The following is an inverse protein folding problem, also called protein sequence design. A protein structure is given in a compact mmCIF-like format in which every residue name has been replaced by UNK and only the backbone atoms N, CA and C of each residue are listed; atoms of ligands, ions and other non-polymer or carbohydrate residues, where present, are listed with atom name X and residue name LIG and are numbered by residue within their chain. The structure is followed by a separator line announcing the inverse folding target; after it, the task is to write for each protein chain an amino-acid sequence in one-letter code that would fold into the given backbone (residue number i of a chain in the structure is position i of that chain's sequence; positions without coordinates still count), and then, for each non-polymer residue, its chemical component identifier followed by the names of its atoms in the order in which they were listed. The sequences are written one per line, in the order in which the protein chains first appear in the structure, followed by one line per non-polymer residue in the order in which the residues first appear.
data_IF_732925754499
#
_entry.id   IF_732925754499
#
_cell.length_a   1.000
_cell.length_b   1.000
_cell.length_c   1.000
_cell.angle_alpha   90.00
_cell.angle_beta   90.00
_cell.angle_gamma   90.00
#
_symmetry.space_group_name_H-M   'P 1'
#
loop_
_entity.id
_entity.type
_entity.pdbx_description
1 polymer ?
#
# COMPACT_ATOMS: atom_id res chain seq x y z
N UNK A 1 -1.12 -14.37 11.75
CA UNK A 1 -0.03 -14.29 10.87
C UNK A 1 0.97 -13.01 10.85
N UNK A 2 2.35 -12.90 11.23
CA UNK A 2 2.87 -11.96 11.47
C UNK A 2 2.16 -10.54 10.18
N UNK A 3 2.16 -10.77 8.66
CA UNK A 3 1.96 -9.74 8.23
C UNK A 3 0.80 -9.39 8.44
N UNK A 4 -0.15 -9.27 9.09
CA UNK A 4 -1.36 -9.23 9.70
C UNK A 4 -1.48 -8.05 10.81
N UNK A 5 -0.42 -8.74 11.68
CA UNK A 5 -0.11 -7.52 12.59
C UNK A 5 0.95 -6.47 12.67
N UNK A 6 1.70 -6.90 11.43
CA UNK A 6 3.15 -5.92 11.60
C UNK A 6 3.28 -5.25 10.19
N UNK A 7 2.41 -5.64 9.34
CA UNK A 7 2.56 -5.39 7.80
C UNK A 7 3.83 -6.17 6.92
N UNK A 8 5.02 -5.56 6.89
CA UNK A 8 6.41 -5.44 6.27
C UNK A 8 7.13 -5.66 8.03
N UNK A 9 8.20 -6.58 7.47
CA UNK A 9 9.70 -6.81 8.69
C UNK A 9 9.87 -5.25 8.85
N UNK A 10 10.62 -4.83 9.86
CA UNK A 10 10.74 -3.86 10.74
C UNK A 10 12.44 -3.51 10.90
N UNK A 11 13.25 -4.84 11.02
CA UNK A 11 14.79 -4.95 11.13
C UNK A 11 15.38 -6.25 11.08
N UNK A 12 16.74 -5.93 11.11
CA UNK A 12 17.65 -6.94 11.07
C UNK A 12 16.87 -8.26 11.83
N UNK A 13 16.49 -8.55 13.63
CA UNK A 13 16.25 -9.55 14.09
C UNK A 13 14.99 -9.99 13.52
N UNK A 14 14.04 -9.10 13.11
CA UNK A 14 13.11 -9.86 12.26
C UNK A 14 12.84 -10.16 11.18
N UNK A 15 13.86 -9.99 10.59
CA UNK A 15 14.74 -10.59 9.31
C UNK A 15 15.17 -12.15 9.48
N UNK A 16 15.99 -12.14 10.54
CA UNK A 16 16.59 -12.89 10.51
C UNK A 16 15.49 -14.45 11.03
N UNK A 17 14.77 -13.58 12.02
CA UNK A 17 13.96 -15.02 12.53
C UNK A 17 13.02 -15.45 11.64
N UNK A 18 12.12 -14.77 10.62
CA UNK A 18 11.27 -15.26 9.90
C UNK A 18 12.17 -15.67 8.72
N UNK A 19 13.48 -15.38 8.12
CA UNK A 19 14.09 -16.66 7.52
C UNK A 19 14.39 -17.84 8.01
N UNK A 20 15.07 -17.91 9.22
CA UNK A 20 15.31 -19.17 9.98
C UNK A 20 13.64 -19.83 9.91
N UNK A 21 12.78 -19.45 10.52
CA UNK A 21 11.47 -20.04 10.76
C UNK A 21 11.34 -20.77 9.55
N UNK A 22 10.97 -19.72 8.26
CA UNK A 22 10.34 -20.13 7.33
C UNK A 22 11.34 -21.54 6.57
N UNK A 23 12.62 -21.29 6.61
CA UNK A 23 13.40 -22.33 6.25
C UNK A 23 13.60 -23.61 6.86
N UNK A 24 13.45 -23.15 7.86
CA UNK A 24 13.28 -24.45 8.96
C UNK A 24 12.08 -25.09 8.83
N UNK A 25 11.03 -24.72 8.71
CA UNK A 25 9.63 -25.03 8.65
C UNK A 25 9.31 -25.36 6.98
N UNK A 26 10.30 -25.46 6.18
CA UNK A 26 9.74 -25.98 4.43
C UNK A 26 10.28 -27.42 4.31
N UNK A 27 9.51 -28.01 4.05
CA UNK A 27 9.64 -29.20 3.70
C UNK A 27 10.63 -29.87 2.10
N UNK A 28 11.62 -30.93 2.31
CA UNK A 28 12.56 -31.06 0.80
C UNK A 28 11.09 -31.13 -0.16
N UNK A 29 11.48 -30.65 -1.01
CA UNK A 29 10.72 -31.00 -2.33
C UNK A 29 11.68 -30.74 -3.69
N UNK A 30 11.29 -31.47 -4.65
CA UNK A 30 12.22 -31.25 -6.18
C UNK A 30 10.66 -30.82 -6.59
N UNK A 31 10.45 -29.35 -7.61
CA UNK A 31 9.50 -28.62 -8.38
C UNK A 31 9.03 -29.60 -8.80
N UNK A 32 9.75 -30.33 -10.12
CA UNK A 32 9.40 -31.21 -11.19
C UNK A 32 8.52 -32.64 -10.75
N UNK A 33 8.53 -32.70 -9.55
CA UNK A 33 7.92 -34.19 -8.97
C UNK A 33 6.28 -33.31 -8.30
N UNK A 34 6.08 -32.10 -8.17
CA UNK A 34 5.46 -31.53 -7.58
C UNK A 34 3.85 -31.77 -8.27
N UNK A 35 2.57 -31.93 -7.91
CA UNK A 35 1.40 -31.73 -8.43
C UNK A 35 1.08 -30.38 -8.86
N UNK A 36 -0.07 -30.03 -9.70
CA UNK A 36 -0.19 -28.56 -9.44
C UNK A 36 -0.77 -27.76 -8.64
N UNK A 37 -1.55 -28.98 -7.41
CA UNK A 37 -2.22 -27.98 -6.37
C UNK A 37 -0.67 -27.66 -5.47
N UNK A 38 0.37 -28.77 -5.11
CA UNK A 38 0.87 -28.48 -4.36
C UNK A 38 2.05 -27.45 -4.79
N UNK A 39 2.70 -27.00 -6.26
CA UNK A 39 2.43 -25.86 -7.07
C UNK A 39 2.07 -24.61 -6.50
N UNK A 40 0.66 -24.80 -6.63
CA UNK A 40 0.00 -23.48 -6.48
C UNK A 40 -0.01 -22.65 -5.09
N UNK A 41 0.30 -23.63 -3.84
CA UNK A 41 0.21 -23.65 -2.67
C UNK A 41 1.77 -23.09 -1.87
N UNK A 42 2.78 -24.04 -3.10
CA UNK A 42 4.17 -23.82 -2.87
C UNK A 42 4.13 -22.03 -3.23
N UNK A 43 4.15 -22.17 -4.64
CA UNK A 43 4.15 -19.98 -5.10
C UNK A 43 3.77 -19.28 -4.25
N UNK A 44 2.33 -19.64 -3.76
CA UNK A 44 1.96 -18.60 -2.99
C UNK A 44 2.63 -18.49 -2.14
N UNK A 45 3.09 -19.73 -1.33
CA UNK A 45 4.08 -19.38 0.10
C UNK A 45 5.07 -18.93 -0.21
N UNK A 46 5.87 -19.35 -1.35
CA UNK A 46 7.53 -18.21 -1.50
C UNK A 46 7.22 -16.95 -1.85
N UNK A 47 5.82 -16.56 -2.51
CA UNK A 47 5.47 -14.86 -2.90
C UNK A 47 5.08 -14.56 -1.32
N UNK A 48 4.15 -14.88 -0.44
CA UNK A 48 3.97 -14.16 0.61
C UNK A 48 5.01 -13.89 1.23
N UNK A 49 6.04 -14.79 1.13
CA UNK A 49 7.14 -15.06 2.41
C UNK A 49 8.07 -13.72 1.30
N UNK A 50 8.38 -13.42 0.42
CA UNK A 50 9.15 -12.49 -0.44
C UNK A 50 8.76 -11.25 -0.28
N UNK A 51 7.21 -11.16 -0.80
CA UNK A 51 6.51 -10.05 -0.05
C UNK A 51 6.61 -9.39 1.95
N UNK A 52 6.83 -10.01 2.31
CA UNK A 52 6.94 -9.97 3.73
C UNK A 52 7.82 -9.48 4.32
N UNK A 53 9.02 -9.89 3.45
CA UNK A 53 10.47 -9.57 3.79
C UNK A 53 11.07 -8.45 2.44
N UNK A 54 10.02 -7.84 2.00
CA UNK A 54 10.30 -6.68 1.18
C UNK A 54 11.10 -7.09 -0.23
N UNK A 55 11.34 -8.09 -0.12
CA UNK A 55 11.94 -8.95 -1.76
C UNK A 55 10.95 -8.74 -2.74
N UNK A 56 10.59 -7.84 -3.48
CA UNK A 56 9.70 -7.65 -4.35
C UNK A 56 9.39 -8.19 -5.67
N UNK A 57 10.62 -8.21 -6.05
CA UNK A 57 11.22 -8.90 -7.64
C UNK A 57 11.18 -10.34 -7.06
N UNK A 58 11.75 -10.98 -5.82
CA UNK A 58 11.19 -12.83 -6.31
C UNK A 58 9.98 -12.66 -5.45
N UNK A 59 8.92 -11.74 -4.96
CA UNK A 59 7.56 -11.71 -4.70
C UNK A 59 6.81 -12.02 -6.21
N UNK A 60 7.56 -11.13 -7.43
CA UNK A 60 6.54 -11.13 -8.33
C UNK A 60 7.04 -12.04 -9.16
N UNK A 61 8.09 -12.91 -8.93
CA UNK A 61 8.89 -14.00 -9.84
C UNK A 61 8.14 -15.18 -9.26
N UNK A 62 7.51 -15.57 -8.23
CA UNK A 62 6.59 -16.41 -7.41
C UNK A 62 4.76 -15.92 -7.97
N UNK A 63 5.04 -15.23 -7.57
CA UNK A 63 3.09 -14.61 -8.16
C UNK A 63 2.86 -14.57 -9.47
N UNK A 64 3.59 -14.66 -10.37
CA UNK A 64 3.93 -15.02 -11.85
C UNK A 64 3.96 -16.50 -11.99
N UNK A 65 4.49 -17.07 -11.13
CA UNK A 65 4.88 -18.76 -11.32
C UNK A 65 3.38 -18.93 -10.59
N UNK A 66 2.82 -18.68 -9.83
CA UNK A 66 1.56 -19.06 -9.20
C UNK A 66 0.41 -19.24 -10.18
N UNK A 67 0.49 -17.89 -11.13
CA UNK A 67 -0.39 -17.01 -11.84
C UNK A 67 -0.24 -18.47 -13.02
N UNK A 68 0.86 -17.91 -13.48
CA UNK A 68 0.91 -18.86 -14.88
C UNK A 68 0.34 -20.79 -14.83
N UNK A 69 0.71 -21.38 -13.16
CA UNK A 69 -0.33 -22.09 -13.09
C UNK A 69 -1.86 -22.66 -13.27
N UNK A 70 -2.30 -21.32 -13.03
CA UNK A 70 -3.53 -20.81 -13.51
C UNK A 70 -4.13 -20.74 -15.08
N UNK A 71 -3.27 -20.50 -15.71
CA UNK A 71 -3.07 -20.50 -17.19
C UNK A 71 -3.31 -21.74 -17.88
N UNK A 72 -2.60 -23.00 -16.90
CA UNK A 72 -2.59 -24.16 -17.76
C UNK A 72 -4.16 -24.79 -18.10
N UNK A 73 -4.98 -24.50 -17.25
CA UNK A 73 -6.18 -25.36 -17.21
C UNK A 73 -7.76 -23.90 -16.62
N UNK A 74 -8.83 -24.27 -17.50
CA UNK A 74 -9.86 -23.87 -16.92
C UNK A 74 -10.25 -24.32 -16.05
N UNK A 75 -10.04 -25.65 -15.96
CA UNK A 75 -10.70 -26.56 -14.81
C UNK A 75 -9.93 -25.99 -13.22
N UNK A 76 -8.81 -26.05 -13.30
CA UNK A 76 -7.79 -25.74 -11.86
C UNK A 76 -8.75 -24.23 -11.68
N UNK A 77 -8.57 -23.29 -12.69
CA UNK A 77 -9.35 -22.18 -12.49
C UNK A 77 -10.77 -22.28 -11.50
N UNK A 78 -11.68 -23.12 -12.70
CA UNK A 78 -13.01 -23.11 -11.70
C UNK A 78 -13.03 -24.15 -10.17
N UNK A 79 -12.09 -24.75 -10.15
CA UNK A 79 -11.83 -25.66 -8.82
C UNK A 79 -11.36 -25.03 -8.07
N UNK A 80 -10.65 -24.32 -8.17
CA UNK A 80 -9.75 -22.99 -6.64
C UNK A 80 -10.10 -21.61 -7.09
N UNK A 81 -11.39 -21.13 -7.19
CA UNK A 81 -11.72 -19.32 -7.79
C UNK A 81 -10.98 -18.68 -6.59
N UNK A 82 -11.26 -18.87 -5.74
CA UNK A 82 -10.31 -18.20 -4.32
C UNK A 82 -9.00 -17.56 -4.27
N UNK A 83 -8.36 -18.84 -4.82
CA UNK A 83 -6.68 -19.34 -4.93
C UNK A 83 -6.36 -18.75 -6.13
N UNK A 84 -7.71 -18.47 -7.21
CA UNK A 84 -7.18 -17.74 -8.49
C UNK A 84 -7.21 -16.14 -8.37
N UNK A 85 -8.49 -15.90 -7.98
CA UNK A 85 -8.62 -14.57 -7.31
C UNK A 85 -7.08 -13.71 -6.61
N UNK A 86 -7.06 -14.73 -5.50
CA UNK A 86 -5.55 -13.90 -4.59
C UNK A 86 -4.65 -14.21 -5.39
N UNK A 87 -4.13 -15.03 -6.53
CA UNK A 87 -3.15 -15.14 -7.65
C UNK A 87 -2.75 -13.67 -8.51
N UNK A 88 -3.97 -13.29 -9.08
CA UNK A 88 -4.10 -12.18 -9.35
C UNK A 88 -3.90 -10.70 -8.51
N UNK A 89 -4.33 -10.79 -7.38
CA UNK A 89 -4.33 -9.89 -6.50
C UNK A 89 -2.84 -9.83 -5.70
N UNK A 90 -2.03 -11.35 -5.86
CA UNK A 90 -0.92 -10.53 -5.67
C UNK A 90 0.31 -10.40 -6.75
N UNK A 91 -0.12 -10.61 -8.07
CA UNK A 91 0.60 -10.43 -9.36
C UNK A 91 0.53 -8.68 -8.97
N UNK A 92 -0.78 -8.08 -9.25
CA UNK A 92 -0.97 -6.42 -9.07
C UNK A 92 -0.85 -5.97 -7.95
N UNK A 93 -0.52 -6.45 -7.03
CA UNK A 93 0.61 -5.89 -5.66
C UNK A 93 1.83 -5.72 -6.20
N UNK A 94 2.64 -6.51 -6.76
CA UNK A 94 3.92 -6.80 -6.93
C UNK A 94 4.21 -5.63 -7.95
N UNK A 95 3.70 -5.99 -9.49
CA UNK A 95 3.09 -4.83 -10.44
C UNK A 95 3.16 -3.45 -10.18
N UNK A 96 2.43 -3.48 -8.76
CA UNK A 96 1.96 -1.74 -8.74
C UNK A 96 3.41 -1.23 -7.79
N UNK A 97 3.67 -2.16 -7.24
CA UNK A 97 5.18 -1.94 -6.47
C UNK A 97 6.19 -1.62 -7.30
N UNK A 98 6.42 -2.44 -8.05
CA UNK A 98 7.66 -2.62 -9.03
C UNK A 98 7.75 -1.41 -10.11
N UNK A 99 6.74 -0.85 -10.38
CA UNK A 99 6.38 0.86 -11.38
C UNK A 99 6.12 -0.20 -12.81
N UNK A 100 5.45 -1.84 -12.71
CA UNK A 100 5.00 -2.06 -14.05
C UNK A 100 3.84 -1.65 -14.34
N UNK A 101 4.02 -0.86 -14.96
CA UNK A 101 2.72 -0.34 -15.19
C UNK A 101 1.77 -1.21 -16.17
N UNK A 102 2.67 -1.33 -17.40
CA UNK A 102 1.84 -2.41 -18.88
C UNK A 102 1.58 -3.85 -18.48
N UNK A 103 2.47 -4.03 -17.08
CA UNK A 103 1.87 -5.63 -16.80
C UNK A 103 0.55 -5.34 -16.15
N UNK A 104 0.67 -4.31 -15.37
CA UNK A 104 -0.62 -3.95 -14.49
C UNK A 104 -1.51 -3.96 -14.92
N UNK A 105 -1.68 -3.11 -15.92
CA UNK A 105 -3.25 -3.25 -17.05
C UNK A 105 -3.78 -4.45 -17.48
N UNK A 106 -2.93 -5.64 -18.30
CA UNK A 106 -2.82 -6.25 -18.59
C UNK A 106 -3.77 -7.54 -17.49
N UNK A 107 -2.77 -7.86 -16.37
CA UNK A 107 -3.40 -8.63 -15.28
C UNK A 107 -4.68 -7.53 -14.51
N UNK A 108 -4.66 -6.60 -14.66
CA UNK A 108 -6.09 -5.79 -14.31
C UNK A 108 -7.54 -6.25 -15.42
N UNK A 109 -6.68 -6.31 -16.41
CA UNK A 109 -8.14 -7.06 -17.37
C UNK A 109 -8.91 -8.30 -17.38
N UNK A 110 -7.23 -9.05 -16.64
CA UNK A 110 -8.18 -10.68 -16.23
C UNK A 110 -8.35 -10.75 -15.17
N UNK A 111 -8.13 -9.94 -14.12
CA UNK A 111 -9.69 -9.50 -13.26
C UNK A 111 -10.76 -9.12 -13.58
N UNK A 112 -11.03 -8.83 -14.44
CA UNK A 112 -12.20 -8.14 -14.74
C UNK A 112 -12.89 -9.43 -15.52
N UNK A 113 -11.99 -10.32 -16.68
CA UNK A 113 -12.54 -11.38 -17.06
C UNK A 113 -12.65 -12.37 -16.13
N UNK A 114 -12.21 -12.65 -14.84
CA UNK A 114 -12.26 -13.23 -13.81
C UNK A 114 -14.12 -13.07 -13.35
N UNK A 115 -14.28 -11.40 -13.09
CA UNK A 115 -15.66 -11.34 -12.65
C UNK A 115 -17.02 -11.71 -13.80
N UNK A 116 -16.68 -12.10 -15.06
CA UNK A 116 -17.27 -12.20 -15.88
C UNK A 116 -17.70 -13.88 -15.93
N UNK A 117 -16.44 -15.10 -15.87
CA UNK A 117 -16.12 -15.96 -15.95
C UNK A 117 -17.04 -16.22 -14.17
N UNK A 118 -17.25 -16.28 -13.37
CA UNK A 118 -17.44 -16.03 -11.97
C UNK A 118 -18.87 -15.96 -11.45
N UNK A 119 -19.70 -15.41 -13.03
CA UNK A 119 -21.32 -14.38 -12.61
C UNK A 119 -22.01 -15.46 -12.20
N UNK A 120 -22.01 -16.50 -12.57
CA UNK A 120 -23.45 -17.10 -12.11
C UNK A 120 -23.24 -18.36 -11.28
N UNK A 121 -22.00 -18.17 -10.40
CA UNK A 121 -21.77 -19.09 -9.30
C UNK A 121 -20.54 -18.57 -8.22
N UNK A 122 -20.98 -17.12 -8.29
CA UNK A 122 -20.33 -16.10 -7.02
C UNK A 122 -20.77 -16.63 -5.43
N UNK A 123 -20.64 -17.29 -5.17
CA UNK A 123 -20.55 -17.24 -3.97
C UNK A 123 -20.92 -15.72 -2.77
N UNK A 124 -21.26 -15.67 -1.52
CA UNK A 124 -20.79 -14.20 -1.33
C UNK A 124 -19.59 -13.42 -0.68
N UNK A 125 -18.34 -14.27 -0.27
CA UNK A 125 -17.28 -14.46 -0.41
C UNK A 125 -16.37 -13.74 -0.99
N UNK A 126 -16.91 -14.96 -2.29
CA UNK A 126 -16.51 -14.54 -3.65
C UNK A 126 -16.41 -13.49 -4.14
N UNK A 127 -17.65 -13.01 -4.08
CA UNK A 127 -18.08 -11.84 -4.53
C UNK A 127 -17.47 -10.27 -3.94
N UNK A 128 -17.26 -10.38 -2.61
CA UNK A 128 -16.96 -9.88 -2.04
C UNK A 128 -15.46 -9.34 -1.80
N UNK A 129 -14.38 -10.47 -2.21
CA UNK A 129 -13.38 -10.62 -2.48
C UNK A 129 -13.13 -10.12 -4.05
N UNK A 130 -13.46 -10.47 -5.03
CA UNK A 130 -13.77 -9.63 -6.20
C UNK A 130 -13.86 -8.45 -6.19
N UNK A 131 -14.90 -7.57 -5.16
CA UNK A 131 -15.37 -6.68 -5.16
C UNK A 131 -14.06 -5.39 -4.76
N UNK A 132 -13.52 -6.16 -3.42
CA UNK A 132 -12.91 -5.51 -2.57
C UNK A 132 -11.33 -5.43 -3.65
N UNK A 133 -10.51 -6.34 -4.55
CA UNK A 133 -9.50 -6.17 -5.26
C UNK A 133 -9.95 -4.93 -6.56
N UNK A 134 -11.27 -5.19 -6.88
CA UNK A 134 -11.10 -4.26 -7.81
C UNK A 134 -10.75 -2.81 -7.70
N UNK A 135 -11.66 -2.51 -6.53
CA UNK A 135 -11.71 -1.05 -6.14
C UNK A 135 -10.00 -0.92 -5.44
N UNK A 136 -9.69 -1.70 -4.68
CA UNK A 136 -8.46 -1.61 -4.64
C UNK A 136 -7.16 -1.41 -6.19
N UNK A 137 -7.46 -2.25 -6.59
CA UNK A 137 -6.55 -2.06 -7.67
C UNK A 137 -7.10 -0.59 -8.75
N UNK A 138 -8.24 -0.46 -8.61
CA UNK A 138 -8.31 0.62 -9.19
C UNK A 138 -8.04 1.85 -8.85
N UNK A 139 -8.09 1.69 -7.41
CA UNK A 139 -6.97 2.79 -6.69
C UNK A 139 -5.48 3.06 -7.05
N UNK A 140 -4.86 1.80 -6.74
CA UNK A 140 -3.71 1.70 -7.56
C UNK A 140 -3.04 2.12 -9.05
N UNK A 141 -4.57 1.80 -9.78
CA UNK A 141 -4.13 2.31 -11.54
C UNK A 141 -4.00 3.77 -11.56
N UNK A 142 -5.32 4.67 -10.67
CA UNK A 142 -4.93 6.07 -10.34
C UNK A 142 -4.04 6.48 -9.72
N UNK A 143 -3.06 5.97 -8.77
CA UNK A 143 -1.99 6.43 -8.72
C UNK A 143 -0.88 6.39 -9.69
N UNK A 144 -0.51 5.04 -10.23
CA UNK A 144 0.78 4.79 -11.03
C UNK A 144 -0.14 6.28 -12.37
N UNK A 145 -0.86 6.27 -12.44
CA UNK A 145 -0.94 7.75 -13.92
C UNK A 145 -1.03 9.15 -12.69
N UNK A 146 -0.69 8.91 -11.65
CA UNK A 146 -1.13 10.69 -11.46
C UNK A 146 -2.62 11.08 -11.80
N UNK A 147 -3.08 10.07 -11.98
CA UNK A 147 -4.89 10.96 -12.14
C UNK A 147 -5.71 11.15 -10.88
N UNK A 148 -5.41 11.52 -9.64
CA UNK A 148 -5.98 11.76 -8.43
C UNK A 148 -7.26 12.45 -8.53
N UNK A 149 -7.59 13.01 -9.71
CA UNK A 149 -8.84 14.18 -9.50
C UNK A 149 -9.70 13.13 -10.25
N UNK A 150 -9.58 12.11 -11.34
CA UNK A 150 -10.37 11.57 -11.94
C UNK A 150 -10.80 10.49 -10.98
N UNK A 151 -9.56 9.75 -10.21
CA UNK A 151 -9.67 8.96 -9.42
C UNK A 151 -11.27 9.11 -8.17
N UNK A 152 -10.86 10.56 -7.36
CA UNK A 152 -11.51 10.86 -6.87
C UNK A 152 -13.48 10.81 -7.28
N UNK A 153 -13.54 11.52 -8.44
CA UNK A 153 -14.98 11.40 -9.41
C UNK A 153 -15.32 10.02 -9.29
N UNK A 154 -14.24 8.82 -9.55
CA UNK A 154 -14.80 7.40 -9.90
C UNK A 154 -15.42 7.53 -8.79
N UNK A 155 -14.82 7.47 -7.68
CA UNK A 155 -15.24 6.54 -6.09
C UNK A 155 -16.37 7.53 -5.85
N UNK A 156 -16.54 9.06 -6.35
CA UNK A 156 -17.91 9.70 -5.52
C UNK A 156 -18.84 8.90 -6.33
N UNK A 157 -18.32 8.64 -7.52
CA UNK A 157 -19.74 8.45 -8.46
C UNK A 157 -20.06 6.91 -8.06
N UNK A 158 -19.35 6.22 -7.38
CA UNK A 158 -19.72 4.53 -6.47
C UNK A 158 -19.92 4.82 -5.50
N UNK A 159 -19.87 6.03 -4.45
CA UNK A 159 -20.36 6.14 -2.74
C UNK A 159 -21.03 5.37 -2.41
N UNK A 160 -22.28 4.86 -3.42
CA UNK A 160 -23.10 3.41 -2.28
C UNK A 160 -22.77 2.10 -2.73
N UNK A 161 -21.81 2.00 -3.58
CA UNK A 161 -21.53 1.00 -3.68
C UNK A 161 -20.38 0.83 -2.77
N UNK A 162 -19.31 1.64 -2.50
CA UNK A 162 -18.49 1.70 -1.57
C UNK A 162 -18.78 1.47 -0.26
N UNK A 163 -19.83 2.12 0.37
CA UNK A 163 -20.08 2.30 1.76
C UNK A 163 -20.60 0.73 1.89
N UNK A 164 -21.78 0.00 0.69
CA UNK A 164 -21.78 -1.71 1.18
C UNK A 164 -21.08 -2.49 1.06
N UNK A 165 -19.93 -2.21 0.37
CA UNK A 165 -18.63 -3.01 0.57
C UNK A 165 -17.84 -2.91 1.93
N UNK A 166 -17.36 -1.59 1.99
CA UNK A 166 -16.81 -1.26 3.37
C UNK A 166 -17.82 -1.91 4.72
N UNK A 167 -18.74 -1.54 4.99
CA UNK A 167 -19.73 -2.24 6.25
C UNK A 167 -19.19 -4.10 6.30
N UNK A 168 -19.02 -4.50 4.85
CA UNK A 168 -19.09 -6.22 4.60
C UNK A 168 -16.95 -6.77 4.69
N UNK A 169 -16.77 -5.58 4.94
CA UNK A 169 -15.01 -5.58 4.79
C UNK A 169 -14.67 -6.27 6.66
N UNK A 170 -13.63 -7.29 6.64
CA UNK A 170 -12.69 -7.46 7.88
C UNK A 170 -12.16 -6.22 8.14
N UNK A 171 -11.56 -6.13 9.31
CA UNK A 171 -11.24 -4.90 9.81
C UNK A 171 -9.99 -4.99 8.93
N UNK A 172 -8.77 -5.86 8.80
CA UNK A 172 -7.98 -5.39 7.57
C UNK A 172 -7.84 -5.43 6.71
N UNK A 173 -9.25 -5.47 6.01
CA UNK A 173 -9.30 -5.08 4.70
C UNK A 173 -9.98 -4.06 4.43
N UNK A 174 -10.46 -3.40 5.49
CA UNK A 174 -11.25 -2.00 6.11
C UNK A 174 -9.98 -1.42 6.23
N UNK A 175 -9.09 -1.16 7.20
CA UNK A 175 -7.52 -0.75 7.44
C UNK A 175 -7.07 -0.42 5.71
N UNK A 176 -7.04 -1.42 5.03
CA UNK A 176 -6.25 -0.98 3.86
C UNK A 176 -7.00 0.05 2.52
N UNK A 177 -8.20 -0.39 2.33
CA UNK A 177 -9.12 0.55 1.87
C UNK A 177 -8.97 1.60 2.17
N UNK A 178 -9.14 1.93 3.23
CA UNK A 178 -9.41 3.52 4.04
C UNK A 178 -8.28 4.08 3.86
N UNK A 179 -7.36 3.88 4.25
CA UNK A 179 -5.89 4.19 3.64
C UNK A 179 -5.60 4.11 2.40
N UNK A 180 -5.76 3.96 1.16
CA UNK A 180 -5.66 3.64 -0.05
C UNK A 180 -6.51 4.92 -0.37
N UNK A 181 -7.68 5.22 -0.08
CA UNK A 181 -8.68 6.36 -0.37
C UNK A 181 -8.34 7.70 0.36
N UNK A 182 -7.48 7.49 1.67
CA UNK A 182 -7.14 9.10 2.28
C UNK A 182 -6.06 9.32 1.21
N UNK A 183 -5.03 8.53 0.45
CA UNK A 183 -3.88 8.82 -0.37
C UNK A 183 -4.46 9.27 -1.73
N UNK A 184 -5.49 8.53 -1.86
CA UNK A 184 -6.03 9.19 -2.90
C UNK A 184 -6.84 10.57 -2.67
N UNK A 185 -7.72 10.98 -2.01
CA UNK A 185 -7.61 12.29 -1.60
C UNK A 185 -6.81 13.11 -1.39
N UNK A 186 -5.46 12.66 -0.88
CA UNK A 186 -4.35 13.56 -0.71
C UNK A 186 -3.87 14.17 -1.56
N UNK A 187 -3.73 13.25 -2.83
CA UNK A 187 -3.01 13.41 -4.23
C UNK A 187 -4.08 14.37 -4.84
N UNK A 188 -4.84 14.37 -4.56
CA UNK A 188 -5.90 14.86 -5.04
C UNK A 188 -6.22 16.75 -4.20
N UNK A 189 -5.08 16.61 -3.29
CA UNK A 189 -5.01 17.99 -2.32
C UNK A 189 -6.55 18.27 -2.05
N UNK A 190 -7.50 16.95 -1.70
CA UNK A 190 -8.67 16.84 -0.97
C UNK A 190 -8.38 17.01 0.49
N UNK A 191 -7.06 17.56 1.26
CA UNK A 191 -7.00 17.08 2.66
C UNK A 191 -8.40 17.17 3.75
N UNK A 192 -9.66 17.74 3.68
CA UNK A 192 -10.21 17.55 4.73
C UNK A 192 -11.22 15.82 4.10
N UNK A 193 -11.13 15.86 3.44
CA UNK A 193 -11.57 14.22 3.04
C UNK A 193 -10.53 13.20 3.52
N UNK A 194 -9.11 13.35 3.01
CA UNK A 194 -8.16 12.75 3.65
C UNK A 194 -7.92 12.98 5.13
N UNK A 195 -8.58 13.45 5.75
CA UNK A 195 -8.52 13.48 7.52
C UNK A 195 -9.40 12.56 7.80
N UNK A 196 -11.04 12.51 7.36
CA UNK A 196 -11.85 11.79 7.64
C UNK A 196 -11.09 10.62 7.35
N UNK A 197 -10.72 10.13 6.14
CA UNK A 197 -10.58 8.44 5.96
C UNK A 197 -9.37 8.20 6.87
N UNK A 198 -7.96 8.74 6.64
CA UNK A 198 -7.09 8.49 7.94
C UNK A 198 -8.20 8.78 9.22
N UNK A 199 -8.81 9.25 10.25
CA UNK A 199 -9.51 8.94 10.94
C UNK A 199 -10.10 7.64 11.53
N UNK A 200 -10.69 7.17 10.62
CA UNK A 200 -10.96 5.30 10.12
C UNK A 200 -10.07 4.31 10.36
N UNK A 201 -9.13 5.08 10.05
CA UNK A 201 -8.10 4.13 10.33
C UNK A 201 -7.22 4.81 11.81
N UNK A 202 -7.20 5.42 12.50
CA UNK A 202 -6.53 5.97 13.67
C UNK A 202 -7.28 5.74 14.75
N UNK A 203 -8.57 5.86 14.20
CA UNK A 203 -9.55 5.34 15.71
C UNK A 203 -10.57 4.12 15.60
N UNK A 204 -9.74 3.19 14.85
CA UNK A 204 -10.40 1.49 14.93
C UNK A 204 -9.74 0.89 16.35
N UNK A 205 -10.57 0.26 16.79
CA UNK A 205 -10.18 0.04 18.48
C UNK A 205 -8.97 -1.21 18.12
N UNK A 206 -9.10 -2.18 17.10
CA UNK A 206 -7.60 -2.90 17.29
C UNK A 206 -6.68 -2.61 16.77
N UNK A 207 -5.56 -1.50 17.00
CA UNK A 207 -4.40 -1.38 16.96
C UNK A 207 -3.32 -2.44 16.54
N UNK A 208 -3.51 -3.39 17.08
CA UNK A 208 -2.60 -4.76 16.74
C UNK A 208 -2.51 -5.14 15.55
N UNK A 209 -3.83 -4.84 14.35
CA UNK A 209 -3.86 -5.09 13.11
C UNK A 209 -3.53 -4.17 12.33
N UNK A 210 -2.53 -4.34 11.91
CA UNK A 210 -1.98 -3.53 10.43
C UNK A 210 -1.33 -2.55 11.68
N UNK A 211 -0.49 -2.37 12.60
CA UNK A 211 0.03 -1.57 13.17
C UNK A 211 0.78 -0.17 12.57
N UNK A 212 1.57 -0.85 10.85
CA UNK A 212 1.89 0.38 9.96
C UNK A 212 0.97 0.77 9.89
N UNK A 213 -0.84 0.42 9.57
CA UNK A 213 -1.21 1.80 8.66
C UNK A 213 -1.76 2.67 9.60
N UNK A 214 -1.67 2.19 11.13
CA UNK A 214 -1.92 3.21 12.21
C UNK A 214 -0.55 4.33 12.58
N UNK A 215 0.90 3.85 11.77
CA UNK A 215 1.83 4.64 12.08
C UNK A 215 1.52 5.52 10.81
N UNK A 216 2.09 4.78 9.66
CA UNK A 216 1.75 5.55 8.44
C UNK A 216 0.55 6.92 8.39
N UNK A 217 -0.91 6.41 9.03
CA UNK A 217 -1.93 7.21 8.89
C UNK A 217 -2.07 8.23 9.82
N UNK A 218 -1.20 8.51 10.91
CA UNK A 218 -0.92 9.64 11.98
C UNK A 218 0.02 10.58 11.07
N UNK A 219 1.23 9.91 10.14
CA UNK A 219 1.99 10.77 9.85
C UNK A 219 1.61 12.00 8.64
N UNK A 220 1.00 11.03 7.62
CA UNK A 220 0.14 11.12 7.10
C UNK A 220 -1.05 12.75 7.34
N UNK A 221 -1.81 11.84 8.46
CA UNK A 221 -2.41 12.77 8.55
C UNK A 221 -2.09 14.59 9.39
N UNK A 222 -0.99 14.39 9.89
CA UNK A 222 0.27 15.72 10.19
C UNK A 222 0.17 16.24 8.98
N UNK A 223 0.78 15.55 7.68
CA UNK A 223 1.02 17.03 6.94
C UNK A 223 -0.61 17.18 6.37
N UNK A 224 -1.21 16.73 6.31
CA UNK A 224 -2.80 17.20 5.71
C UNK A 224 -2.87 18.34 6.78
N UNK A 225 -2.99 18.10 8.41
CA UNK A 225 -2.97 19.48 8.97
C UNK A 225 -2.57 20.78 8.63
N UNK A 226 -0.92 20.14 8.21
CA UNK A 226 0.11 21.37 7.49
C UNK A 226 -0.93 21.64 6.43
N UNK A 227 -0.78 20.86 5.23
CA UNK A 227 -1.29 21.11 4.33
C UNK A 227 -2.65 22.67 4.34
N UNK A 228 -3.53 22.19 5.07
CA UNK A 228 -4.48 22.93 5.71
C UNK A 228 -4.31 23.95 6.82
N UNK A 229 -2.95 24.70 6.61
CA UNK A 229 -2.95 25.66 7.83
C UNK A 229 -2.91 25.46 9.38
N UNK A 230 -3.45 24.20 9.50
CA UNK A 230 -4.10 23.97 11.21
C UNK A 230 -2.79 24.14 12.06
N UNK A 231 -2.32 25.28 11.78
CA UNK A 231 -0.96 25.64 13.51
C UNK A 231 -1.08 25.38 14.53
N UNK A 232 -2.45 25.84 14.94
CA UNK A 232 -2.66 26.02 16.46
C UNK A 232 -2.61 24.22 16.91
N UNK A 233 -3.17 23.35 16.17
CA UNK A 233 -3.17 21.99 16.68
C UNK A 233 -2.33 20.91 15.95
N UNK A 234 -1.32 21.48 15.33
CA UNK A 234 -0.53 20.54 14.98
C UNK A 234 0.26 20.00 15.76
N UNK A 235 1.05 20.70 17.02
CA UNK A 235 1.94 20.72 17.93
C UNK A 235 1.26 19.63 18.93
N UNK A 236 0.03 19.48 19.03
CA UNK A 236 -0.33 18.08 20.02
C UNK A 236 -0.53 16.96 19.36
N UNK A 237 -1.01 16.92 17.28
CA UNK A 237 -0.81 15.86 17.56
C UNK A 237 0.57 15.76 16.50
N UNK A 238 1.71 16.23 16.67
CA UNK A 238 3.05 15.96 16.88
C UNK A 238 3.34 15.12 18.26
N UNK A 239 3.05 15.86 19.19
CA UNK A 239 3.54 15.25 20.68
C UNK A 239 2.79 13.57 20.72
N UNK A 240 1.22 13.62 20.06
CA UNK A 240 0.54 12.19 20.39
C UNK A 240 1.04 11.51 18.75
N UNK A 241 1.61 11.78 18.20
CA UNK A 241 1.76 10.95 16.95
C UNK A 241 3.26 10.18 17.72
N UNK A 242 4.13 10.84 18.09
CA UNK A 242 5.61 10.32 18.81
C UNK A 242 5.64 9.32 19.54
N UNK A 243 4.62 10.41 20.57
CA UNK A 243 4.29 8.79 22.02
C UNK A 243 3.21 7.63 21.11
N UNK A 244 2.99 7.44 20.37
CA UNK A 244 2.27 6.23 19.60
C UNK A 244 3.48 5.26 18.66
N UNK A 245 4.17 6.28 18.38
CA UNK A 245 5.16 5.42 17.27
C UNK A 245 6.12 5.12 18.25
N UNK A 246 6.67 5.49 18.83
CA UNK A 246 7.50 5.28 20.12
C UNK A 246 6.95 3.77 21.01
N UNK A 247 5.44 3.58 21.47
CA UNK A 247 4.88 3.03 21.99
C UNK A 247 4.92 1.30 20.84
N UNK A 248 4.40 1.99 19.70
CA UNK A 248 4.51 0.49 18.44
C UNK A 248 6.36 0.29 17.84
N UNK A 249 7.44 0.94 18.47
CA UNK A 249 8.04 0.45 18.15
C UNK A 249 8.83 1.24 16.80
N UNK A 250 7.96 1.50 15.95
CA UNK A 250 8.13 2.26 14.91
C UNK A 250 8.38 3.54 14.56
N UNK A 251 9.41 4.02 15.42
CA UNK A 251 9.68 5.80 15.66
C UNK A 251 11.30 5.02 14.87
N UNK A 252 11.22 5.41 13.57
CA UNK A 252 12.55 4.99 12.58
C UNK A 252 12.83 6.57 12.17
N UNK A 253 14.00 6.63 11.25
CA UNK A 253 14.55 7.73 10.83
C UNK A 253 13.72 8.62 9.74
N UNK A 254 12.73 7.76 9.04
CA UNK A 254 11.80 8.67 8.44
C UNK A 254 10.78 9.15 9.21
N UNK A 255 10.47 8.57 9.88
CA UNK A 255 9.30 9.52 10.79
C UNK A 255 9.40 10.49 11.76
N UNK A 256 11.17 9.91 12.27
CA UNK A 256 11.88 11.22 13.27
C UNK A 256 12.12 12.54 12.09
N UNK A 257 12.65 12.56 11.20
CA UNK A 257 13.16 13.58 10.37
C UNK A 257 11.84 14.46 9.45
N UNK A 258 10.55 13.81 9.42
CA UNK A 258 9.09 14.32 9.45
C UNK A 258 8.91 15.40 10.75
N UNK A 259 8.54 14.46 11.82
CA UNK A 259 8.14 15.02 12.90
C UNK A 259 9.09 16.03 13.57
N UNK A 260 10.53 16.04 12.89
CA UNK A 260 11.22 16.73 13.99
C UNK A 260 11.22 18.51 12.52
N UNK A 261 10.79 18.14 11.09
CA UNK A 261 10.57 18.99 10.11
C UNK A 261 9.20 19.72 10.36
N UNK A 262 7.90 19.16 10.50
CA UNK A 262 6.76 19.29 11.03
C UNK A 262 6.90 20.55 12.47
N UNK A 263 7.65 19.98 13.33
CA UNK A 263 8.09 20.80 14.63
C UNK A 263 8.10 22.04 14.21
N UNK A 264 9.00 22.17 13.02
CA UNK A 264 10.13 23.59 13.30
C UNK A 264 9.41 24.19 12.05
N UNK A 265 8.73 24.03 11.61
CA UNK A 265 7.72 24.87 9.93
C UNK A 265 7.14 25.53 10.80
N UNK A 266 6.60 26.36 11.53
CA UNK A 266 5.55 27.40 12.37
C UNK A 266 6.21 28.89 12.29
N UNK A 267 7.51 28.81 11.96
CA UNK A 267 8.31 29.77 12.36
C UNK A 267 9.12 30.52 10.60
N UNK A 268 8.78 29.03 9.78
CA UNK A 268 9.71 29.64 8.45
C UNK A 268 8.53 30.06 7.50
N UNK A 269 9.31 31.00 6.78
CA UNK A 269 8.46 31.82 5.48
C UNK A 269 9.55 31.72 4.48
N UNK A 270 8.96 31.71 3.14
CA UNK A 270 9.76 32.24 2.02
C UNK A 270 10.99 31.54 1.83
N UNK A 271 12.01 31.61 1.12
CA UNK A 271 13.60 30.88 1.03
C UNK A 271 13.34 30.06 2.26
N UNK A 272 13.70 29.98 3.53
CA UNK A 272 13.93 29.51 4.74
C UNK A 272 12.77 27.93 4.52
N UNK A 273 11.57 28.06 4.82
CA UNK A 273 10.88 27.58 4.13
C UNK A 273 11.30 25.89 2.67
N UNK A 274 11.36 27.06 1.60
CA UNK A 274 11.86 25.97 0.95
C UNK A 274 12.99 25.62 1.02
N UNK A 275 14.10 26.18 1.33
CA UNK A 275 15.49 25.18 1.53
C UNK A 275 15.22 24.31 2.54
N UNK A 276 14.02 24.62 4.11
CA UNK A 276 13.93 23.03 4.72
C UNK A 276 12.95 21.72 4.16
N UNK A 277 12.54 22.03 2.77
CA UNK A 277 11.53 20.72 2.14
C UNK A 277 13.05 20.58 1.35
N UNK A 278 13.85 21.66 0.45
CA UNK A 278 14.94 20.38 0.22
C UNK A 278 15.62 19.82 0.75
N UNK A 279 16.26 20.20 2.35
CA UNK A 279 17.02 19.42 3.30
C UNK A 279 16.06 18.16 3.56
N UNK A 280 14.94 18.25 3.97
CA UNK A 280 14.32 16.96 4.18
C UNK A 280 14.02 16.26 3.19
N UNK A 281 14.01 16.37 1.90
CA UNK A 281 14.20 15.47 0.63
C UNK A 281 15.86 14.81 0.33
N UNK A 282 16.88 15.48 1.01
CA UNK A 282 18.06 15.23 0.94
C UNK A 282 17.70 14.25 2.25
N UNK A 283 17.37 14.60 2.93
CA UNK A 283 17.76 13.27 3.89
C UNK A 283 16.44 11.51 3.68
N UNK A 284 15.76 12.09 3.46
CA UNK A 284 15.04 10.81 3.10
C UNK A 284 15.11 10.07 2.07
N UNK A 285 16.06 10.28 1.02
CA UNK A 285 16.27 9.91 -0.03
C UNK A 285 17.88 8.72 -0.06
N UNK A 286 18.12 8.89 0.97
CA UNK A 286 19.01 7.62 1.10
C UNK A 286 18.20 6.59 1.61
N UNK A 287 17.05 6.88 2.44
CA UNK A 287 16.57 5.66 3.20
C UNK A 287 15.84 5.22 2.52
N UNK A 288 15.39 5.46 1.28
CA UNK A 288 15.06 4.30 0.30
C UNK A 288 15.96 3.34 -0.17
N UNK A 289 17.01 3.29 -0.24
CA UNK A 289 17.99 2.08 -0.12
C UNK A 289 18.43 1.10 1.29
N UNK A 290 17.44 1.89 2.41
CA UNK A 290 17.73 1.21 3.12
C UNK A 290 16.34 -0.25 3.48
N UNK A 291 16.74 -1.97 3.72
CA UNK A 291 15.84 -2.38 3.92
C UNK A 291 15.07 -2.14 4.40
N UNK A 292 15.07 -1.68 6.24
CA UNK A 292 13.90 -1.48 7.07
C UNK A 292 13.12 0.27 6.80
N UNK A 293 14.08 0.88 6.31
CA UNK A 293 13.14 2.21 6.12
C UNK A 293 12.60 2.49 4.95
N UNK A 294 12.85 1.50 3.95
CA UNK A 294 12.02 1.94 2.14
C UNK A 294 10.89 1.77 2.04
N UNK A 295 10.42 0.79 3.58
CA UNK A 295 9.08 0.57 3.47
C UNK A 295 8.32 1.52 3.70
N UNK A 296 8.30 2.73 4.57
CA UNK A 296 7.99 4.05 4.45
C UNK A 296 7.19 4.81 2.83
N UNK A 297 8.27 4.41 1.86
CA UNK A 297 7.59 4.78 0.40
C UNK A 297 7.03 4.42 -0.03
N UNK A 298 6.56 3.04 0.74
CA UNK A 298 5.25 2.14 -0.13
C UNK A 298 4.29 2.61 0.16
N UNK A 299 4.01 3.59 1.48
CA UNK A 299 2.96 3.47 2.00
C UNK A 299 2.28 5.04 1.62
N UNK A 300 3.44 5.86 1.77
CA UNK A 300 2.91 7.17 0.75
C UNK A 300 3.99 7.84 0.00
N UNK A 301 3.75 8.15 -1.27
CA UNK A 301 4.83 9.07 -2.04
C UNK A 301 5.61 10.78 -1.77
N UNK A 302 5.63 10.44 -0.32
CA UNK A 302 6.71 11.55 0.36
C UNK A 302 7.26 12.72 -0.54
N UNK A 303 8.41 11.24 -1.56
CA UNK A 303 9.60 12.25 -2.53
C UNK A 303 8.55 13.43 -3.44
N UNK A 304 7.57 12.50 -4.10
CA UNK A 304 6.68 13.60 -5.02
C UNK A 304 5.49 14.68 -4.61
N UNK A 305 5.47 14.80 -3.16
CA UNK A 305 4.86 15.94 -2.27
C UNK A 305 5.86 16.72 -1.79
N UNK A 306 7.36 16.51 -1.36
CA UNK A 306 8.25 17.47 -0.88
C UNK A 306 8.44 17.89 -2.60
N UNK A 307 8.60 17.04 -3.86
CA UNK A 307 8.56 17.84 -5.41
C UNK A 307 7.87 18.76 -5.43
N UNK A 308 6.51 18.35 -4.69
CA UNK A 308 5.19 19.73 -5.14
C UNK A 308 5.81 20.99 -4.73
N UNK A 309 6.23 21.12 -3.43
CA UNK A 309 6.77 22.16 -2.42
C UNK A 309 7.83 22.97 -3.42
N UNK A 310 8.92 22.11 -3.66
CA UNK A 310 9.91 23.03 -4.43
C UNK A 310 9.87 23.14 -5.72
N UNK A 311 8.89 22.58 -6.27
CA UNK A 311 8.60 22.79 -7.44
C UNK A 311 7.24 23.71 -7.60
N UNK A 312 6.67 24.18 -6.75
CA UNK A 312 5.48 24.74 -6.96
C UNK A 312 4.73 24.08 -7.36
N UNK A 313 4.57 23.00 -7.66
CA UNK A 313 3.38 22.65 -8.46
C UNK A 313 2.67 21.08 -7.56
N UNK A 314 1.36 20.77 -8.27
CA UNK A 314 0.14 19.82 -7.52
C UNK A 314 1.32 18.79 -7.54
N UNK A 315 1.02 17.89 -6.33
CA UNK A 315 1.06 16.39 -6.37
C UNK A 315 1.31 15.66 -7.66
N UNK A 316 0.40 15.72 -8.10
CA UNK A 316 -0.83 15.33 -9.29
C UNK A 316 0.10 15.26 -10.82
N UNK A 317 0.51 16.21 -10.93
CA UNK A 317 1.52 16.82 -11.74
C UNK A 317 2.91 16.14 -11.51
N UNK A 318 3.67 16.38 -10.58
CA UNK A 318 5.00 15.48 -10.56
C UNK A 318 4.69 14.24 -10.40
N UNK A 319 3.79 13.32 -10.03
CA UNK A 319 3.85 12.12 -10.80
C UNK A 319 3.15 11.92 -11.67
N UNK A 320 2.60 12.56 -12.68
CA UNK A 320 2.20 12.10 -13.73
C UNK A 320 3.41 12.31 -14.87
N UNK A 321 4.75 13.25 -14.26
CA UNK A 321 5.59 13.95 -15.14
C UNK A 321 6.29 12.39 -14.68
N UNK A 322 6.79 12.06 -13.89
CA UNK A 322 7.85 10.62 -13.95
C UNK A 322 6.97 9.56 -14.42
N UNK A 323 5.57 9.34 -14.26
CA UNK A 323 4.77 8.19 -15.37
C UNK A 323 5.05 8.24 -16.93
N UNK A 324 5.20 9.51 -17.48
CA UNK A 324 5.93 10.01 -18.14
C UNK A 324 6.80 9.15 -19.20
N UNK A 325 7.94 9.17 -17.85
CA UNK A 325 8.75 8.94 -18.49
C UNK A 325 9.32 6.84 -18.31
N UNK A 326 8.34 6.28 -17.51
CA UNK A 326 8.56 5.14 -17.37
C UNK A 326 7.28 4.15 -18.57
N UNK A 327 7.00 4.96 -19.81
CA UNK A 327 5.84 4.54 -20.77
C UNK A 327 6.47 5.01 -22.02
#
# INVERSE_FOLDING_TARGET
SFYRRLGFIRDQESYIQVKQYFYSNLPSFQEEQLSATEKLHLYRLFAAYYFFIQDFDNGYLYARKLENEFNKSLTIIKSHPELYLTSLNTVLNAEFKLGKYQEFIETTQKLDKAKALFSSNLNYNLRLRLQKYFFIHKINLYFLKGEFDQGVQFFENLKDELGKIENQLDTHSSLILSYKMACLYFGAAKYNQCIRWLNKVINTSNADIREDLHCFARILNLICHYELKNFDVIGYYIISTYRFLLKKGDLKLFQKYILKFLKNLGAQEGKELHDSFINLKAQLLPLNNNPFEKRAFIYFDIISWLESKIEHKPVQSIIQGKFKFLT
#
